data_IF_575215876111
#
_entry.id   IF_575215876111
#
_cell.length_a   1.000
_cell.length_b   1.000
_cell.length_c   1.000
_cell.angle_alpha   90.00
_cell.angle_beta   90.00
_cell.angle_gamma   90.00
#
_symmetry.space_group_name_H-M   'P 1'
#
loop_
_entity.id
_entity.type
_entity.pdbx_description
1 polymer ?
#
# COMPACT_ATOMS: atom_id res chain seq x y z
N UNK A 1 -3.60 25.41 -20.86
CA UNK A 1 -4.13 25.00 -19.19
C UNK A 1 -3.35 23.63 -18.88
N UNK A 2 -3.58 23.59 -17.40
CA UNK A 2 -2.76 22.51 -17.21
C UNK A 2 -3.64 21.13 -16.25
N UNK A 3 -3.47 19.96 -16.54
CA UNK A 3 -4.11 19.05 -15.97
C UNK A 3 -2.86 17.68 -15.60
N UNK A 4 -1.79 18.03 -14.93
CA UNK A 4 -0.81 16.74 -14.79
C UNK A 4 -1.28 16.97 -13.23
N UNK A 5 -2.19 15.68 -12.87
CA UNK A 5 -2.95 15.07 -12.10
C UNK A 5 -2.11 14.65 -11.07
N UNK A 6 -1.46 15.45 -10.04
CA UNK A 6 -0.27 15.29 -8.94
C UNK A 6 -1.20 14.29 -8.39
N UNK A 7 -0.66 13.04 -8.04
CA UNK A 7 -1.25 11.94 -6.70
C UNK A 7 -0.63 12.63 -5.56
N UNK A 8 -1.25 13.24 -4.86
CA UNK A 8 -1.23 14.01 -3.35
C UNK A 8 -1.70 12.87 -2.46
N UNK A 9 -0.67 11.99 -2.10
CA UNK A 9 -0.32 11.13 -1.35
C UNK A 9 -0.78 12.05 -0.10
N UNK A 10 -2.34 11.65 0.05
CA UNK A 10 -2.60 11.91 1.67
C UNK A 10 -2.24 10.69 2.72
N UNK A 11 -0.92 10.69 3.47
CA UNK A 11 -0.81 9.53 4.44
C UNK A 11 -1.67 10.66 5.89
N UNK A 12 -3.08 9.91 5.97
CA UNK A 12 -3.91 10.14 7.30
C UNK A 12 -2.82 9.90 8.36
N UNK A 13 -1.99 10.64 9.34
CA UNK A 13 -1.51 10.66 10.22
C UNK A 13 -2.10 10.45 11.81
N UNK A 14 -2.62 9.59 11.86
CA UNK A 14 -3.47 8.95 13.16
C UNK A 14 -2.55 9.45 14.12
N UNK A 15 -3.15 10.82 14.63
CA UNK A 15 -2.69 11.67 15.76
C UNK A 15 -3.12 10.71 16.90
N UNK A 16 -2.47 10.10 17.41
CA UNK A 16 -2.89 9.87 19.20
C UNK A 16 -3.23 11.13 20.13
N UNK A 17 -4.36 11.01 20.56
CA UNK A 17 -4.84 11.42 21.19
C UNK A 17 -5.19 10.95 22.45
N UNK A 18 -3.87 11.15 23.61
CA UNK A 18 -4.06 10.83 25.07
C UNK A 18 -4.79 11.91 26.11
N UNK A 19 -5.61 10.63 26.29
CA UNK A 19 -7.16 11.14 26.88
C UNK A 19 -7.29 10.03 28.30
N UNK A 20 -6.43 10.51 29.37
CA UNK A 20 -6.85 9.58 30.90
C UNK A 20 -8.36 9.40 31.33
N UNK A 21 -8.64 7.89 31.19
CA UNK A 21 -9.09 7.25 32.63
C UNK A 21 -8.68 5.62 32.02
N UNK A 22 -7.63 5.24 33.23
CA UNK A 22 -7.79 3.62 32.87
C UNK A 22 -8.43 2.28 32.85
N UNK A 23 -9.14 1.87 31.87
CA UNK A 23 -9.67 0.46 32.36
C UNK A 23 -8.55 -0.59 31.51
N UNK A 24 -8.15 -1.71 32.62
CA UNK A 24 -7.14 -2.20 32.29
C UNK A 24 -7.44 -3.02 31.12
N UNK A 25 -6.70 -2.37 29.81
CA UNK A 25 -6.82 -3.06 28.76
C UNK A 25 -7.34 -4.81 28.69
N UNK A 26 -8.06 -5.63 28.39
CA UNK A 26 -8.81 -6.74 28.18
C UNK A 26 -7.26 -6.91 27.29
N UNK A 27 -6.56 -8.18 27.77
CA UNK A 27 -5.23 -8.78 26.62
C UNK A 27 -5.67 -9.18 25.25
N UNK A 28 -6.94 -9.46 25.14
CA UNK A 28 -7.47 -9.74 23.98
C UNK A 28 -7.79 -8.80 23.02
N UNK A 29 -8.08 -7.44 23.24
CA UNK A 29 -8.58 -6.20 22.33
C UNK A 29 -7.59 -5.99 22.36
N UNK A 30 -6.30 -5.66 22.95
CA UNK A 30 -4.85 -5.20 22.37
C UNK A 30 -4.37 -6.07 21.53
N UNK A 31 -4.47 -7.59 21.55
CA UNK A 31 -3.99 -8.61 20.58
C UNK A 31 -4.80 -8.84 18.88
N UNK A 32 -5.92 -8.27 19.26
CA UNK A 32 -6.54 -7.98 17.98
C UNK A 32 -6.15 -6.75 16.99
N UNK A 33 -6.00 -5.57 18.27
CA UNK A 33 -5.33 -4.05 17.75
C UNK A 33 -4.02 -4.32 16.54
N UNK A 34 -2.93 -5.20 17.67
CA UNK A 34 -2.22 -5.46 16.88
C UNK A 34 -2.00 -6.24 15.58
N UNK A 35 -2.98 -6.98 15.45
CA UNK A 35 -3.03 -8.14 13.89
C UNK A 35 -4.06 -7.14 13.18
N UNK A 36 -5.09 -6.31 13.41
CA UNK A 36 -5.07 -5.04 12.60
C UNK A 36 -4.60 -3.97 11.82
N UNK A 37 -3.39 -3.92 12.92
CA UNK A 37 -2.47 -3.05 12.48
C UNK A 37 -1.18 -4.03 11.83
N UNK A 38 -1.10 -4.95 12.09
CA UNK A 38 0.17 -5.95 10.71
C UNK A 38 -0.92 -6.25 9.44
N UNK A 39 -2.01 -6.36 9.29
CA UNK A 39 -2.52 -6.47 8.36
C UNK A 39 -2.58 -5.08 7.53
N UNK A 40 -3.21 -3.72 8.11
CA UNK A 40 -3.10 -2.59 7.50
C UNK A 40 -1.34 -2.35 6.60
N UNK A 41 -0.53 -2.65 7.29
CA UNK A 41 0.99 -2.56 7.09
C UNK A 41 1.03 -3.37 5.95
N UNK A 42 0.71 -4.69 5.74
CA UNK A 42 0.70 -5.37 4.84
C UNK A 42 0.33 -5.19 3.61
N UNK A 43 -1.00 -4.41 3.48
CA UNK A 43 -1.64 -3.69 2.54
C UNK A 43 -1.12 -2.88 2.27
N UNK A 44 -0.74 -2.09 2.67
CA UNK A 44 0.19 -0.81 2.37
C UNK A 44 1.43 -1.12 1.75
N UNK A 45 2.33 -2.05 2.08
CA UNK A 45 3.20 -2.54 1.27
C UNK A 45 3.40 -3.32 0.36
N UNK A 46 1.76 -4.10 -0.46
CA UNK A 46 1.36 -3.83 -1.59
C UNK A 46 1.03 -3.23 -2.42
N UNK A 47 0.64 -2.15 -1.87
CA UNK A 47 0.39 -0.79 -2.25
C UNK A 47 1.46 0.30 -2.59
N UNK A 48 2.20 -0.05 -1.58
CA UNK A 48 3.92 0.50 -2.56
C UNK A 48 4.44 -0.29 -3.31
N UNK A 49 4.81 -1.50 -3.46
CA UNK A 49 5.38 -2.48 -4.55
C UNK A 49 4.41 -2.11 -5.60
N UNK A 50 3.08 -1.48 -5.63
CA UNK A 50 2.72 -1.28 -7.21
C UNK A 50 2.85 -0.11 -7.53
N UNK A 51 3.23 0.89 -6.40
CA UNK A 51 3.52 2.39 -6.87
C UNK A 51 4.67 2.05 -7.35
N UNK A 52 5.76 1.47 -6.95
CA UNK A 52 7.36 1.40 -6.97
C UNK A 52 7.17 0.86 -8.54
N UNK A 53 6.72 -0.51 -9.01
CA UNK A 53 6.27 -0.99 -10.57
C UNK A 53 5.64 0.17 -11.57
N UNK A 54 4.99 0.79 -11.06
CA UNK A 54 4.47 1.49 -12.11
C UNK A 54 5.29 3.18 -12.58
N UNK A 55 6.10 3.68 -10.74
CA UNK A 55 7.26 4.36 -11.80
C UNK A 55 8.30 3.92 -12.24
N UNK A 56 8.83 2.43 -11.88
CA UNK A 56 10.10 1.77 -12.93
C UNK A 56 9.50 1.62 -14.32
N UNK A 57 8.05 1.59 -14.49
CA UNK A 57 7.37 1.89 -16.07
C UNK A 57 7.68 3.15 -16.85
N UNK A 58 7.60 4.41 -15.54
CA UNK A 58 7.63 5.13 -15.94
C UNK A 58 8.83 6.27 -16.50
N UNK A 59 9.56 5.41 -15.65
CA UNK A 59 11.34 5.57 -15.83
C UNK A 59 12.09 5.21 -16.94
N UNK A 60 11.33 3.91 -17.51
CA UNK A 60 11.31 3.07 -18.96
C UNK A 60 11.28 4.16 -20.25
N UNK A 61 9.71 4.35 -19.76
CA UNK A 61 9.24 5.50 -20.69
C UNK A 61 9.63 7.12 -20.74
N UNK A 62 10.27 7.31 -19.61
CA UNK A 62 11.32 8.64 -19.90
C UNK A 62 12.20 8.77 -20.35
N UNK A 63 12.89 6.84 -20.59
CA UNK A 63 14.11 6.93 -21.14
C UNK A 63 14.21 7.24 -22.80
N UNK A 64 12.93 6.67 -22.95
CA UNK A 64 12.72 6.26 -24.96
C UNK A 64 12.56 7.63 -24.96
N UNK A 65 11.79 8.79 -24.93
CA UNK A 65 10.71 10.04 -24.47
C UNK A 65 12.81 10.73 -24.81
N UNK A 66 13.58 10.37 -23.60
CA UNK A 66 14.69 11.25 -24.25
C UNK A 66 15.22 11.13 -25.67
N UNK A 67 15.75 9.55 -25.79
CA UNK A 67 16.35 9.14 -26.56
C UNK A 67 15.50 9.67 -27.91
N UNK A 68 14.87 10.15 -28.29
CA UNK A 68 13.77 10.46 -29.13
C UNK A 68 13.88 11.96 -29.18
N UNK A 69 14.09 12.94 -28.23
CA UNK A 69 14.15 14.23 -28.41
C UNK A 69 15.94 14.73 -28.54
N UNK A 70 16.14 13.97 -28.59
CA UNK A 70 18.12 13.63 -28.50
C UNK A 70 17.83 13.44 -30.11
N UNK A 71 17.56 12.38 -30.92
CA UNK A 71 17.43 12.07 -32.19
C UNK A 71 16.85 13.52 -32.72
N UNK A 72 15.58 14.01 -32.75
CA UNK A 72 14.88 15.79 -33.08
C UNK A 72 15.76 16.43 -32.87
N UNK A 73 16.42 16.74 -31.73
CA UNK A 73 17.62 17.54 -31.65
C UNK A 73 18.42 17.78 -32.61
N UNK A 74 19.11 16.65 -32.91
CA UNK A 74 20.36 16.58 -33.60
C UNK A 74 19.97 16.34 -35.36
N UNK A 75 18.80 15.58 -35.33
CA UNK A 75 17.92 16.10 -36.57
C UNK A 75 17.62 17.68 -37.01
N UNK A 76 17.10 18.19 -36.09
CA UNK A 76 16.72 19.24 -35.94
C UNK A 76 18.26 20.91 -36.44
N UNK A 77 19.31 19.93 -35.59
CA UNK A 77 20.63 20.62 -36.02
C UNK A 77 21.02 20.60 -37.04
N UNK A 78 21.06 19.64 -37.96
CA UNK A 78 21.62 19.52 -39.05
C UNK A 78 20.88 20.27 -40.03
N UNK A 79 19.27 19.75 -40.28
CA UNK A 79 18.89 20.57 -41.11
C UNK A 79 18.90 22.23 -41.10
N UNK A 80 19.52 22.73 -39.78
CA UNK A 80 19.37 24.04 -39.81
C UNK A 80 21.03 24.64 -40.28
N UNK A 81 21.81 23.18 -40.08
CA UNK A 81 23.26 23.83 -40.82
C UNK A 81 22.93 23.59 -42.27
N UNK A 82 22.19 22.97 -43.12
CA UNK A 82 21.54 22.18 -44.04
C UNK A 82 20.96 24.14 -44.82
N UNK A 83 19.83 24.56 -43.61
CA UNK A 83 19.57 25.85 -44.35
C UNK A 83 20.64 26.54 -44.16
N UNK A 84 20.80 27.06 -43.61
CA UNK A 84 22.48 28.09 -43.35
C UNK A 84 23.09 28.12 -44.49
N UNK A 85 23.54 26.68 -45.05
CA UNK A 85 24.61 26.40 -46.37
C UNK A 85 23.93 27.38 -47.44
N UNK A 86 22.25 26.81 -47.55
CA UNK A 86 21.42 27.02 -48.76
C UNK A 86 21.25 28.64 -48.72
N UNK A 87 21.16 29.43 -47.08
CA UNK A 87 20.88 30.62 -47.47
C UNK A 87 21.82 31.46 -48.07
N UNK A 88 23.08 30.68 -47.52
CA UNK A 88 24.72 31.27 -47.86
C UNK A 88 24.49 31.24 -49.75
N UNK A 89 24.18 30.47 -49.86
CA UNK A 89 23.94 29.97 -51.67
C UNK A 89 23.30 30.94 -52.15
N UNK A 90 22.38 30.93 -51.84
CA UNK A 90 21.23 31.67 -52.37
C UNK A 90 21.03 33.25 -52.26
N UNK A 91 22.06 33.70 -51.26
CA UNK A 91 22.42 34.96 -51.13
C UNK A 91 23.62 35.18 -52.16
N UNK A 92 24.52 34.42 -51.94
CA UNK A 92 25.69 33.98 -53.46
C UNK A 92 24.84 34.53 -54.73
N UNK A 93 24.21 33.90 -55.42
CA UNK A 93 23.27 33.56 -56.20
C UNK A 93 22.80 34.85 -56.90
N UNK A 94 21.97 35.42 -55.50
CA UNK A 94 21.17 37.23 -55.70
C UNK A 94 21.94 38.01 -56.22
N UNK A 95 23.49 37.84 -55.42
CA UNK A 95 24.73 38.92 -55.78
C UNK A 95 25.13 38.73 -57.26
N UNK A 96 25.05 37.34 -57.91
CA UNK A 96 25.50 37.26 -58.93
C UNK A 96 24.73 38.13 -59.86
N UNK A 97 23.17 37.25 -59.51
CA UNK A 97 22.46 38.10 -60.49
C UNK A 97 21.68 39.51 -60.69
N UNK A 98 22.05 40.11 -59.64
CA UNK A 98 22.09 41.69 -59.56
C UNK A 98 23.19 41.54 -59.86
N UNK A 99 24.88 41.63 -60.11
CA UNK A 99 25.88 42.15 -60.92
C UNK A 99 25.87 41.71 -62.38
N UNK A 100 25.01 40.53 -62.57
CA UNK A 100 24.34 40.61 -64.73
C UNK A 100 23.00 41.46 -65.14
N UNK A 101 22.34 41.25 -63.73
CA UNK A 101 21.30 42.53 -64.47
C UNK A 101 21.79 44.15 -64.59
N UNK A 102 22.39 44.44 -63.75
CA UNK A 102 23.24 45.98 -63.46
C UNK A 102 24.10 46.40 -64.78
N UNK A 103 24.81 44.99 -65.29
CA UNK A 103 25.39 45.52 -66.65
C UNK A 103 24.83 45.23 -67.51
N UNK A 104 23.79 44.33 -67.70
CA UNK A 104 22.84 44.20 -69.29
C UNK A 104 21.91 45.61 -69.18
N UNK A 105 21.57 46.20 -67.91
CA UNK A 105 20.78 47.74 -67.74
C UNK A 105 21.48 48.67 -68.16
N UNK A 106 23.13 48.39 -67.48
CA UNK A 106 24.41 49.84 -68.33
C UNK A 106 24.89 49.80 -69.99
N UNK A 107 24.20 48.66 -70.37
CA UNK A 107 24.45 48.03 -71.93
C UNK A 107 23.33 48.99 -72.89
N UNK A 108 21.80 48.55 -72.38
CA UNK A 108 20.98 48.99 -72.58
C UNK A 108 20.78 50.75 -72.97
N UNK A 109 20.93 50.87 -71.65
CA UNK A 109 21.50 52.86 -70.99
C UNK A 109 22.27 53.31 -72.05
N UNK A 110 23.47 53.14 -72.60
CA UNK A 110 24.57 53.43 -73.51
C UNK A 110 23.66 52.92 -75.34
N UNK A 111 22.82 52.00 -75.62
CA UNK A 111 21.98 52.21 -76.67
C UNK A 111 20.97 53.59 -76.46
N UNK A 112 20.38 54.06 -75.27
CA UNK A 112 19.39 55.08 -75.57
C UNK A 112 19.25 54.96 -74.02
N UNK A 113 18.58 56.74 -74.26
CA UNK A 113 18.08 57.85 -73.42
C UNK A 113 17.09 56.66 -72.18
N UNK A 114 17.84 55.91 -71.36
CA UNK A 114 16.87 55.24 -70.38
C UNK A 114 16.33 55.80 -68.65
N UNK A 115 15.49 55.95 -68.58
CA UNK A 115 15.44 57.10 -66.94
C UNK A 115 15.99 56.01 -66.29
N UNK A 116 16.19 56.27 -64.51
CA UNK A 116 16.99 56.17 -63.29
C UNK A 116 16.70 54.40 -63.05
N UNK A 117 16.42 53.52 -63.87
CA UNK A 117 16.43 52.56 -63.72
C UNK A 117 17.53 51.58 -62.80
N UNK A 118 19.04 51.81 -63.26
CA UNK A 118 20.13 51.36 -62.79
C UNK A 118 19.89 51.58 -61.42
N UNK A 119 19.34 52.97 -60.91
CA UNK A 119 19.38 53.32 -59.37
C UNK A 119 18.32 52.51 -59.00
N UNK A 120 17.30 52.50 -59.49
CA UNK A 120 15.62 51.39 -58.68
C UNK A 120 16.51 49.69 -58.20
N UNK A 121 17.56 49.68 -59.37
CA UNK A 121 18.12 47.94 -59.45
C UNK A 121 19.30 48.31 -58.04
N UNK A 122 20.01 49.45 -57.92
CA UNK A 122 20.74 49.57 -57.45
C UNK A 122 20.21 49.76 -56.03
N UNK A 123 19.37 50.45 -55.72
CA UNK A 123 18.78 50.42 -54.52
C UNK A 123 17.54 49.64 -53.73
N UNK A 124 17.29 48.43 -55.05
CA UNK A 124 16.56 47.41 -54.43
C UNK A 124 16.86 46.85 -53.56
N UNK A 125 16.93 46.97 -51.84
CA UNK A 125 17.35 46.59 -50.28
C UNK A 125 16.40 44.87 -50.25
N UNK A 126 15.51 44.50 -51.32
CA UNK A 126 15.22 43.35 -51.23
C UNK A 126 15.42 42.48 -53.02
N UNK A 127 15.12 41.46 -52.95
CA UNK A 127 15.10 40.37 -53.81
C UNK A 127 13.48 40.37 -54.86
N UNK A 128 12.07 40.72 -53.67
CA UNK A 128 11.40 41.28 -55.02
C UNK A 128 11.81 42.60 -55.49
N UNK A 129 11.80 43.49 -54.77
CA UNK A 129 12.22 44.79 -55.10
C UNK A 129 12.97 45.21 -56.47
N UNK A 130 14.22 43.95 -56.42
CA UNK A 130 14.51 44.01 -57.44
C UNK A 130 14.12 43.38 -58.55
N UNK A 131 13.27 41.97 -58.45
CA UNK A 131 12.07 41.42 -59.63
C UNK A 131 11.15 42.77 -60.51
N UNK A 132 11.07 43.29 -59.30
CA UNK A 132 9.76 44.82 -59.73
C UNK A 132 10.35 45.70 -60.83
N UNK A 133 11.73 45.45 -60.04
CA UNK A 133 12.68 46.79 -60.63
C UNK A 133 13.09 46.25 -61.86
N UNK A 134 13.24 45.39 -61.93
CA UNK A 134 13.91 44.33 -63.65
C UNK A 134 12.54 44.17 -64.78
N UNK A 135 11.48 43.58 -64.11
CA UNK A 135 10.27 43.58 -64.89
C UNK A 135 9.45 44.59 -66.11
N UNK A 136 9.17 45.61 -65.14
CA UNK A 136 9.66 47.03 -65.43
C UNK A 136 10.22 47.25 -66.91
N UNK A 137 11.10 46.35 -66.85
CA UNK A 137 12.03 46.79 -68.17
C UNK A 137 11.87 45.38 -68.80
N UNK A 138 10.48 45.85 -70.30
CA UNK A 138 10.49 45.03 -71.37
C UNK A 138 11.94 44.39 -71.93
N UNK A 139 13.02 44.57 -71.79
CA UNK A 139 14.52 44.37 -72.63
C UNK A 139 15.12 43.57 -71.93
N UNK A 140 14.66 43.29 -70.62
CA UNK A 140 15.11 41.87 -70.01
C UNK A 140 14.90 40.61 -70.82
N UNK A 141 15.22 39.53 -70.47
CA UNK A 141 14.72 38.19 -71.20
C UNK A 141 14.18 37.63 -69.95
N UNK A 142 12.49 37.41 -70.15
CA UNK A 142 11.98 36.34 -69.10
C UNK A 142 13.04 35.76 -68.65
N UNK A 143 13.84 34.79 -68.91
CA UNK A 143 14.28 33.43 -68.45
C UNK A 143 15.24 34.19 -66.98
N UNK A 144 15.39 35.79 -66.99
CA UNK A 144 16.37 36.23 -65.98
C UNK A 144 15.26 37.15 -65.07
N UNK A 145 14.28 37.27 -65.55
CA UNK A 145 12.91 37.80 -64.16
C UNK A 145 12.69 36.52 -63.71
N UNK A 146 12.32 35.64 -64.35
CA UNK A 146 11.75 34.68 -63.68
C UNK A 146 13.21 33.67 -62.41
N UNK A 147 13.93 33.70 -63.11
CA UNK A 147 15.28 33.27 -62.12
C UNK A 147 15.78 33.99 -60.76
N UNK A 148 15.60 35.41 -61.19
CA UNK A 148 15.74 36.23 -59.84
C UNK A 148 14.56 35.93 -59.05
N UNK A 149 13.43 36.08 -59.81
CA UNK A 149 11.63 35.68 -58.76
C UNK A 149 12.52 34.41 -58.16
N UNK A 150 12.65 33.31 -58.88
CA UNK A 150 12.88 32.16 -58.03
C UNK A 150 13.80 32.14 -56.96
N UNK A 151 15.13 32.90 -57.06
CA UNK A 151 16.06 32.95 -55.90
C UNK A 151 15.21 33.71 -55.06
N UNK A 152 14.41 35.11 -54.88
CA UNK A 152 13.81 35.45 -54.14
C UNK A 152 12.88 34.67 -53.13
N UNK A 153 12.04 33.97 -54.43
CA UNK A 153 10.95 33.24 -53.25
C UNK A 153 11.55 31.99 -52.12
N UNK A 154 13.20 31.50 -52.94
CA UNK A 154 14.03 30.27 -52.14
C UNK A 154 14.19 31.38 -51.46
N UNK A 155 14.92 32.15 -51.12
CA UNK A 155 15.54 33.03 -49.79
C UNK A 155 14.11 33.04 -48.60
N UNK A 156 13.05 33.46 -49.72
CA UNK A 156 12.27 33.61 -48.40
C UNK A 156 11.51 33.05 -47.87
N UNK A 157 11.72 31.34 -48.66
CA UNK A 157 11.32 30.26 -47.77
C UNK A 157 12.18 29.45 -46.79
N UNK A 158 13.43 29.76 -47.59
CA UNK A 158 14.62 29.03 -46.61
C UNK A 158 14.82 30.24 -45.36
N UNK A 159 14.58 31.59 -45.19
CA UNK A 159 14.38 32.31 -43.68
C UNK A 159 12.83 32.16 -42.92
N UNK A 160 11.90 31.61 -43.48
CA UNK A 160 11.06 30.56 -42.81
C UNK A 160 10.78 29.81 -42.19
N UNK A 161 11.63 28.95 -43.36
CA UNK A 161 12.29 27.54 -42.74
C UNK A 161 12.76 27.64 -40.81
N UNK A 162 14.52 28.60 -41.53
CA UNK A 162 15.14 29.04 -40.22
C UNK A 162 14.36 29.70 -39.02
N UNK A 163 13.70 30.15 -39.46
CA UNK A 163 12.81 30.71 -38.48
C UNK A 163 11.94 29.76 -37.57
N UNK A 164 11.39 28.72 -38.37
CA UNK A 164 10.65 27.27 -37.71
C UNK A 164 11.66 26.32 -37.18
N UNK A 165 12.34 26.26 -37.85
CA UNK A 165 13.33 25.42 -37.41
C UNK A 165 14.41 25.57 -35.76
N UNK A 166 14.68 27.25 -35.68
CA UNK A 166 15.14 27.57 -34.56
C UNK A 166 13.58 27.91 -33.47
N UNK A 167 12.53 28.12 -33.75
CA UNK A 167 11.58 27.92 -32.96
C UNK A 167 11.42 26.06 -32.38
N UNK A 168 11.52 25.40 -33.49
CA UNK A 168 11.40 24.04 -33.11
C UNK A 168 12.82 23.59 -32.12
N UNK A 169 13.35 24.10 -32.35
CA UNK A 169 14.62 23.90 -31.46
C UNK A 169 14.45 24.12 -29.90
N UNK A 170 14.03 25.42 -29.63
CA UNK A 170 13.91 25.86 -28.50
C UNK A 170 12.81 25.36 -27.49
N UNK A 171 11.68 24.88 -28.34
CA UNK A 171 10.85 23.97 -27.71
C UNK A 171 11.26 22.38 -27.83
N UNK A 172 12.08 21.99 -28.76
CA UNK A 172 12.53 20.82 -27.92
C UNK A 172 13.47 21.06 -26.64
N UNK A 173 14.11 22.14 -26.44
CA UNK A 173 15.05 22.61 -25.12
C UNK A 173 14.32 22.37 -24.11
N UNK A 174 13.11 23.36 -24.66
CA UNK A 174 12.32 23.44 -23.28
C UNK A 174 11.84 21.80 -22.92
N UNK A 175 11.24 21.24 -23.74
CA UNK A 175 10.77 20.04 -23.63
C UNK A 175 12.01 18.89 -22.93
N UNK A 176 13.09 18.89 -23.00
CA UNK A 176 14.44 18.28 -22.60
C UNK A 176 14.24 19.06 -21.21
N UNK A 177 14.32 20.15 -20.69
CA UNK A 177 14.10 20.72 -19.16
C UNK A 177 13.09 20.13 -18.37
N UNK A 178 12.42 19.84 -19.18
CA UNK A 178 10.69 19.57 -18.34
C UNK A 178 10.57 18.25 -18.23
N UNK A 179 11.52 17.52 -18.88
CA UNK A 179 12.05 15.97 -18.72
C UNK A 179 12.99 15.54 -17.64
N UNK A 180 14.32 16.30 -17.60
CA UNK A 180 15.16 16.06 -16.92
C UNK A 180 14.59 16.42 -15.35
N UNK A 181 13.48 17.60 -15.11
CA UNK A 181 12.95 17.97 -14.21
C UNK A 181 12.16 16.90 -13.75
N UNK A 182 11.20 16.42 -14.36
CA UNK A 182 10.36 15.03 -14.18
C UNK A 182 11.44 13.92 -13.53
N UNK A 183 13.01 13.94 -14.03
CA UNK A 183 13.36 12.63 -13.92
C UNK A 183 14.19 12.76 -12.50
N UNK A 184 14.56 14.04 -12.24
CA UNK A 184 15.13 14.20 -10.75
C UNK A 184 13.74 14.00 -9.58
N UNK A 185 12.60 14.70 -10.25
CA UNK A 185 11.81 14.33 -9.56
C UNK A 185 11.41 12.87 -9.02
N UNK A 186 11.15 12.28 -9.89
CA UNK A 186 11.28 10.44 -10.20
C UNK A 186 12.42 9.84 -9.60
N UNK A 187 13.22 10.03 -9.87
CA UNK A 187 14.35 9.61 -8.57
C UNK A 187 14.27 9.81 -7.05
N UNK A 188 13.65 10.99 -6.79
CA UNK A 188 13.17 11.13 -5.29
C UNK A 188 12.36 10.54 -5.00
N UNK A 189 11.09 10.85 -5.51
CA UNK A 189 10.08 9.99 -5.36
C UNK A 189 10.35 8.09 -5.04
N UNK A 190 11.26 7.57 -6.10
CA UNK A 190 11.59 6.31 -6.27
C UNK A 190 12.63 6.18 -4.87
N UNK A 191 13.46 6.78 -4.29
CA UNK A 191 14.24 6.92 -3.02
C UNK A 191 13.34 6.81 -1.73
N UNK A 192 12.58 7.91 -2.04
CA UNK A 192 11.75 8.03 -0.55
C UNK A 192 10.31 6.64 -0.61
N UNK A 193 10.22 6.05 -1.42
CA UNK A 193 9.16 4.82 -1.69
C UNK A 193 9.88 3.93 -1.20
N UNK A 194 11.21 3.63 -1.33
CA UNK A 194 12.24 2.27 -1.19
C UNK A 194 12.31 2.54 0.82
N UNK A 195 12.88 4.08 0.97
CA UNK A 195 12.70 3.99 2.15
C UNK A 195 11.41 3.78 3.11
N UNK A 196 10.06 4.22 2.34
CA UNK A 196 8.91 3.82 3.39
C UNK A 196 8.75 2.28 3.39
N UNK A 197 8.94 1.63 2.08
CA UNK A 197 9.03 0.12 1.96
C UNK A 197 10.05 -0.83 3.09
N UNK A 198 10.82 -0.11 3.43
CA UNK A 198 12.10 -0.44 4.67
C UNK A 198 11.65 0.01 5.93
N UNK A 199 10.91 1.48 5.91
CA UNK A 199 10.25 1.33 7.47
C UNK A 199 9.18 0.67 7.62
N UNK A 200 8.10 0.64 7.06
CA UNK A 200 6.86 -0.83 6.97
C UNK A 200 7.65 -1.82 7.25
N UNK A 201 8.45 -2.13 6.77
CA UNK A 201 9.10 -3.42 7.24
C UNK A 201 9.63 -4.03 8.55
N UNK A 202 10.40 -2.66 8.96
CA UNK A 202 11.23 -2.74 10.13
C UNK A 202 9.78 -2.44 11.24
N UNK A 203 8.57 -1.65 11.06
CA UNK A 203 7.26 -1.36 11.52
C UNK A 203 6.37 -2.86 11.93
N UNK A 204 6.84 -3.94 10.62
CA UNK A 204 5.92 -4.90 10.70
C UNK A 204 6.67 -5.86 11.59
N UNK A 205 8.58 -5.92 12.02
CA UNK A 205 8.97 -6.45 12.56
C UNK A 205 8.74 -6.60 14.05
N UNK A 206 8.64 -4.98 14.21
CA UNK A 206 8.56 -4.47 15.16
C UNK A 206 7.20 -4.77 16.46
N UNK A 207 6.11 -4.96 15.45
CA UNK A 207 4.83 -5.40 15.96
C UNK A 207 4.98 -6.80 15.99
N UNK A 208 5.20 -7.64 15.29
CA UNK A 208 5.80 -8.82 15.45
C UNK A 208 5.99 -9.07 17.00
N UNK A 209 6.94 -8.46 16.81
CA UNK A 209 7.50 -8.51 18.37
C UNK A 209 7.52 -8.39 19.76
N UNK A 210 6.25 -7.31 19.54
CA UNK A 210 5.21 -6.62 20.38
C UNK A 210 4.32 -7.65 20.63
N UNK A 211 4.19 -8.23 19.40
CA UNK A 211 2.86 -9.64 19.85
C UNK A 211 3.20 -10.60 20.37
N UNK A 212 4.16 -11.59 20.13
CA UNK A 212 5.28 -12.22 21.20
C UNK A 212 5.69 -11.84 22.20
N UNK A 213 5.53 -10.94 22.66
CA UNK A 213 6.37 -10.27 24.17
C UNK A 213 4.49 -10.30 24.78
N UNK A 214 3.26 -9.89 24.21
CA UNK A 214 2.14 -9.80 25.15
C UNK A 214 1.73 -11.48 25.12
N UNK A 215 2.08 -11.89 24.03
CA UNK A 215 1.48 -13.58 24.56
C UNK A 215 2.25 -14.54 25.55
N UNK A 216 3.53 -13.74 25.67
CA UNK A 216 4.27 -14.29 26.62
C UNK A 216 4.42 -13.87 27.88
N UNK A 217 3.38 -12.83 28.08
CA UNK A 217 2.72 -11.72 29.45
C UNK A 217 1.41 -12.71 29.81
N UNK A 218 0.61 -12.52 28.51
CA UNK A 218 -0.39 -13.84 29.30
C UNK A 218 -0.18 -15.09 29.83
N UNK A 219 0.42 -15.74 28.91
CA UNK A 219 1.02 -17.12 29.66
C UNK A 219 1.74 -17.11 30.54
N UNK A 220 2.56 -15.96 31.05
CA UNK A 220 3.70 -15.97 32.30
C UNK A 220 2.53 -16.04 33.69
N UNK A 221 1.05 -14.56 33.76
CA UNK A 221 0.21 -14.43 34.10
C UNK A 221 -0.75 -15.58 34.55
N UNK A 222 -1.23 -16.43 33.56
CA UNK A 222 -1.68 -17.49 33.42
C UNK A 222 -1.25 -18.66 34.49
N UNK A 223 -0.06 -18.72 34.21
CA UNK A 223 1.14 -19.54 34.87
C UNK A 223 0.96 -19.29 36.63
N UNK A 224 1.06 -18.14 36.74
CA UNK A 224 1.02 -17.13 38.02
C UNK A 224 -0.17 -17.81 38.75
N UNK A 225 -1.35 -17.18 37.90
CA UNK A 225 -2.58 -17.62 38.67
C UNK A 225 -2.95 -19.08 39.12
N UNK A 226 -2.70 -19.87 38.29
CA UNK A 226 -2.93 -21.34 38.24
C UNK A 226 -1.69 -21.89 39.61
N UNK A 227 -0.70 -21.19 39.90
CA UNK A 227 -0.04 -21.58 40.68
C UNK A 227 -0.13 -21.32 42.23
N UNK A 228 -0.86 -19.86 41.86
CA UNK A 228 -1.59 -19.36 43.30
C UNK A 228 -2.77 -19.88 43.93
N UNK A 229 -3.48 -20.22 43.10
CA UNK A 229 -4.62 -21.43 43.50
C UNK A 229 -4.54 -22.75 43.50
N UNK A 230 -3.44 -23.38 43.25
CA UNK A 230 -2.87 -25.08 43.27
C UNK A 230 -2.67 -24.22 45.24
N UNK A 231 -1.83 -23.73 45.82
CA UNK A 231 -0.83 -22.91 46.84
C UNK A 231 -1.74 -22.66 47.87
N UNK A 232 -2.63 -21.86 47.58
CA UNK A 232 -4.31 -21.63 48.37
C UNK A 232 -5.12 -23.12 48.46
N UNK A 233 -5.43 -24.14 47.93
CA UNK A 233 -6.04 -25.03 48.02
C UNK A 233 -5.34 -25.95 48.53
N UNK A 234 -3.84 -26.09 48.77
CA UNK A 234 -2.82 -27.16 49.54
C UNK A 234 -2.76 -26.27 50.79
N UNK A 235 -3.27 -24.88 51.21
CA UNK A 235 -2.52 -24.41 52.92
C UNK A 235 -4.33 -24.59 53.08
N UNK A 236 -5.44 -24.44 52.59
CA UNK A 236 -6.73 -25.11 52.89
C UNK A 236 -7.05 -26.38 52.96
N UNK A 237 -6.15 -27.45 52.51
CA UNK A 237 -6.03 -28.54 52.95
C UNK A 237 -5.42 -28.86 54.47
N UNK A 238 -4.40 -28.28 54.56
CA UNK A 238 -3.91 -28.46 56.10
C UNK A 238 -4.26 -27.81 56.81
N UNK A 239 -5.11 -26.79 57.26
CA UNK A 239 -6.00 -26.53 58.19
C UNK A 239 -7.19 -27.65 58.71
N UNK A 240 -7.67 -28.10 57.83
CA UNK A 240 -8.54 -29.21 57.83
C UNK A 240 -8.37 -30.38 58.28
N UNK A 241 -6.78 -30.73 58.57
CA UNK A 241 -6.19 -32.03 59.29
C UNK A 241 -6.26 -31.82 60.45
N UNK A 242 -6.03 -30.40 60.93
CA UNK A 242 -6.14 -30.11 62.36
C UNK A 242 -7.41 -30.24 63.20
N UNK A 243 -8.77 -29.82 62.69
CA UNK A 243 -9.67 -29.84 63.30
C UNK A 243 -10.54 -31.55 63.16
N UNK A 244 -10.16 -32.59 62.41
CA UNK A 244 -10.44 -33.86 62.40
C UNK A 244 -10.13 -35.42 63.43
N UNK A 245 -9.38 -34.47 64.72
CA UNK A 245 -8.94 -34.67 65.82
C UNK A 245 -9.23 -35.27 67.36
N UNK A 246 -10.99 -34.40 66.90
CA UNK A 246 -11.59 -34.63 68.17
C UNK A 246 -13.14 -34.52 68.26
N UNK A 247 -13.38 -35.86 67.42
CA UNK A 247 -14.74 -36.50 67.41
C UNK A 247 -14.89 -37.89 67.18
N UNK A 248 -14.07 -38.24 68.11
CA UNK A 248 -14.25 -40.17 67.84
C UNK A 248 -15.80 -40.44 69.27
N UNK A 249 -16.75 -40.60 68.91
CA UNK A 249 -18.06 -41.32 69.83
C UNK A 249 -19.37 -41.03 69.36
N UNK A 250 -19.89 -42.24 68.73
CA UNK A 250 -21.11 -43.35 68.79
C UNK A 250 -22.07 -42.28 67.51
N UNK A 251 -22.40 -42.99 66.85
CA UNK A 251 -22.93 -44.14 66.97
C UNK A 251 -24.97 -43.62 66.16
N UNK A 252 -24.72 -43.96 64.63
CA UNK A 252 -26.72 -43.90 64.67
C UNK A 252 -26.11 -44.72 62.51
N UNK A 253 -27.00 -45.72 62.87
CA UNK A 253 -26.86 -46.65 62.03
C UNK A 253 -28.19 -46.41 61.01
N UNK A 254 -27.92 -46.37 59.79
CA UNK A 254 -28.48 -46.12 58.50
C UNK A 254 -28.03 -46.71 57.29
N UNK A 255 -28.63 -48.07 56.87
CA UNK A 255 -28.21 -48.57 55.81
C UNK A 255 -28.95 -47.74 54.62
N UNK A 256 -29.15 -48.43 53.41
CA UNK A 256 -27.98 -47.38 52.49
C UNK A 256 -28.22 -46.86 50.68
N UNK A 257 -27.75 -45.66 51.24
CA UNK A 257 -28.49 -44.66 50.13
C UNK A 257 -27.01 -44.12 49.39
N UNK A 258 -26.45 -44.97 48.41
CA UNK A 258 -25.46 -44.35 47.25
C UNK A 258 -24.10 -43.62 47.90
N UNK A 259 -23.02 -43.96 47.53
CA UNK A 259 -22.06 -43.11 48.08
C UNK A 259 -22.18 -41.31 47.58
N UNK A 260 -22.71 -40.98 48.85
CA UNK A 260 -22.70 -39.67 48.75
C UNK A 260 -21.71 -38.50 48.93
N UNK A 261 -20.82 -38.66 48.30
CA UNK A 261 -19.49 -37.39 47.56
C UNK A 261 -19.84 -36.15 48.18
N UNK A 262 -19.11 -35.10 49.39
CA UNK A 262 -19.30 -33.81 49.61
C UNK A 262 -17.78 -33.42 49.40
N UNK A 263 -18.37 -32.32 48.60
CA UNK A 263 -17.11 -31.59 48.18
C UNK A 263 -16.54 -31.96 46.97
N UNK A 264 -17.24 -32.53 45.96
CA UNK A 264 -16.94 -33.22 44.42
C UNK A 264 -16.43 -32.24 43.29
N UNK A 265 -15.30 -31.71 43.37
CA UNK A 265 -14.70 -30.43 41.76
C UNK A 265 -16.23 -30.74 40.74
N UNK A 266 -16.52 -29.65 40.48
CA UNK A 266 -17.36 -29.14 39.13
C UNK A 266 -17.04 -28.95 38.18
N UNK A 267 -16.69 -29.25 36.83
CA UNK A 267 -16.23 -28.20 36.02
C UNK A 267 -17.44 -28.42 35.08
N UNK A 268 -17.39 -27.54 34.20
CA UNK A 268 -19.04 -27.25 33.44
C UNK A 268 -17.60 -27.39 31.11
N UNK A 269 -18.77 -27.52 30.62
CA UNK A 269 -18.25 -28.20 29.34
C UNK A 269 -19.67 -28.14 28.34
N UNK A 270 -19.30 -27.52 27.08
CA UNK A 270 -21.01 -27.49 26.15
C UNK A 270 -20.69 -28.80 24.85
N UNK A 271 -21.26 -29.27 25.28
CA UNK A 271 -21.26 -30.46 24.12
C UNK A 271 -22.02 -30.10 22.51
N UNK A 272 -22.29 -28.88 22.79
CA UNK A 272 -22.41 -28.34 21.46
C UNK A 272 -21.60 -27.98 20.77
N UNK A 273 -20.30 -27.20 21.26
CA UNK A 273 -19.54 -26.63 20.99
C UNK A 273 -18.25 -27.47 20.26
N UNK A 274 -18.23 -29.04 20.93
CA UNK A 274 -17.45 -30.36 20.46
C UNK A 274 -18.42 -31.13 19.80
N UNK A 275 -19.58 -30.01 19.13
CA UNK A 275 -20.40 -31.37 17.98
C UNK A 275 -20.82 -32.18 18.48
N UNK A 276 -21.51 -32.45 19.65
CA UNK A 276 -21.92 -33.51 20.47
C UNK A 276 -23.50 -33.53 19.89
N UNK A 277 -24.23 -34.46 19.97
CA UNK A 277 -26.23 -34.34 19.63
C UNK A 277 -26.50 -34.97 21.05
N UNK A 278 -25.79 -35.49 21.85
CA UNK A 278 -26.21 -35.80 23.28
C UNK A 278 -27.14 -35.33 24.19
N UNK A 279 -27.04 -33.57 24.17
CA UNK A 279 -27.65 -32.62 24.77
C UNK A 279 -27.21 -32.28 26.55
N UNK A 280 -27.76 -31.55 27.04
CA UNK A 280 -27.26 -31.70 28.20
C UNK A 280 -27.48 -32.30 29.52
N UNK A 281 -27.76 -32.78 29.20
CA UNK A 281 -28.34 -34.12 30.16
C UNK A 281 -27.49 -35.14 30.62
N UNK A 282 -26.17 -35.23 30.58
CA UNK A 282 -25.13 -36.03 30.45
C UNK A 282 -24.31 -35.71 31.59
N UNK A 283 -23.09 -36.30 32.15
CA UNK A 283 -22.10 -35.99 32.98
C UNK A 283 -21.15 -37.03 32.67
N UNK A 284 -19.96 -36.33 32.62
CA UNK A 284 -18.65 -36.90 32.36
C UNK A 284 -17.91 -37.22 33.96
N UNK A 285 -18.12 -38.46 34.15
CA UNK A 285 -17.17 -38.65 35.97
C UNK A 285 -16.51 -40.31 35.60
N UNK A 286 -15.40 -40.30 37.05
CA UNK A 286 -15.01 -41.32 36.58
C UNK A 286 -15.82 -42.62 37.03
N UNK A 287 -15.81 -43.58 35.98
CA UNK A 287 -16.58 -44.48 35.49
C UNK A 287 -16.13 -45.89 36.48
N UNK A 288 -14.88 -45.85 37.05
CA UNK A 288 -15.26 -46.82 38.78
C UNK A 288 -15.58 -46.22 39.63
N UNK A 289 -15.86 -45.09 40.13
CA UNK A 289 -16.64 -44.60 41.35
C UNK A 289 -17.98 -44.45 40.84
N UNK A 290 -18.42 -43.81 39.77
CA UNK A 290 -20.00 -43.73 38.99
C UNK A 290 -20.27 -44.22 37.71
N UNK A 291 -20.62 -45.84 37.39
CA UNK A 291 -20.53 -46.92 36.74
C UNK A 291 -21.37 -45.71 35.60
N UNK A 292 -21.63 -46.10 34.30
CA UNK A 292 -22.28 -45.52 33.00
C UNK A 292 -23.44 -45.78 33.79
N UNK A 293 -24.34 -44.54 33.10
CA UNK A 293 -26.02 -44.97 33.72
C UNK A 293 -26.63 -44.10 34.45
N UNK A 294 -25.76 -44.33 35.49
CA UNK A 294 -25.67 -43.72 36.79
C UNK A 294 -26.40 -42.15 36.90
N UNK A 295 -27.54 -42.12 37.71
CA UNK A 295 -28.21 -41.16 37.52
C UNK A 295 -27.40 -40.36 39.30
N UNK A 296 -26.92 -39.31 38.89
CA UNK A 296 -26.50 -38.26 40.14
C UNK A 296 -27.38 -36.87 40.11
N UNK A 297 -27.92 -36.41 41.80
CA UNK A 297 -27.66 -35.32 42.29
C UNK A 297 -26.83 -34.66 42.56
N UNK A 298 -26.78 -33.66 42.01
CA UNK A 298 -25.49 -32.45 41.99
C UNK A 298 -26.29 -31.27 42.79
N UNK A 299 -26.28 -30.92 43.98
CA UNK A 299 -26.13 -29.94 44.86
C UNK A 299 -25.37 -28.83 44.85
N UNK A 300 -25.05 -27.84 44.22
CA UNK A 300 -24.23 -26.74 43.80
C UNK A 300 -24.24 -26.17 45.27
N UNK A 301 -23.01 -25.07 45.34
CA UNK A 301 -22.98 -24.65 46.40
C UNK A 301 -23.91 -23.59 46.91
N UNK A 302 -24.41 -22.79 45.89
CA UNK A 302 -25.18 -22.00 45.80
C UNK A 302 -26.87 -22.50 46.32
N UNK A 303 -26.86 -23.88 46.53
CA UNK A 303 -28.11 -24.33 46.99
C UNK A 303 -29.24 -25.15 45.50
N UNK A 304 -28.71 -24.37 44.28
CA UNK A 304 -29.00 -25.02 43.48
C UNK A 304 -28.64 -26.39 43.09
N UNK A 305 -29.96 -27.13 42.47
CA UNK A 305 -30.12 -28.70 42.62
C UNK A 305 -30.03 -29.51 41.34
N UNK A 306 -29.59 -30.36 40.16
CA UNK A 306 -29.70 -30.64 38.90
C UNK A 306 -29.57 -32.19 39.35
N UNK A 307 -30.13 -32.69 37.84
CA UNK A 307 -29.92 -34.05 37.82
C UNK A 307 -29.53 -34.54 36.75
N UNK A 308 -28.27 -35.58 36.78
CA UNK A 308 -27.54 -35.63 35.25
C UNK A 308 -27.45 -37.20 35.80
N UNK A 309 -27.12 -37.76 34.05
CA UNK A 309 -26.76 -39.30 34.19
C UNK A 309 -25.19 -39.18 33.45
N UNK A 310 -24.48 -40.18 33.98
CA UNK A 310 -23.19 -40.78 33.52
C UNK A 310 -23.19 -40.80 32.02
N UNK A 311 -22.34 -40.38 31.30
CA UNK A 311 -22.69 -41.16 30.23
C UNK A 311 -21.06 -41.22 29.61
N UNK A 312 -20.18 -40.58 30.09
CA UNK A 312 -18.46 -40.29 29.53
C UNK A 312 -17.69 -40.55 30.58
N UNK A 313 -16.23 -41.09 30.38
CA UNK A 313 -15.52 -41.00 31.42
C UNK A 313 -15.00 -39.42 31.26
N UNK A 314 -15.08 -38.78 30.60
CA UNK A 314 -14.58 -37.80 30.86
C UNK A 314 -12.90 -37.78 29.96
N UNK A 315 -11.65 -37.09 29.77
CA UNK A 315 -10.54 -36.81 29.79
C UNK A 315 -9.41 -37.55 30.94
N UNK A 316 -10.36 -37.25 32.17
CA UNK A 316 -9.78 -37.41 33.40
C UNK A 316 -9.28 -38.56 34.06
N UNK A 317 -9.66 -40.02 33.43
CA UNK A 317 -9.44 -41.07 34.26
C UNK A 317 -8.60 -41.56 34.87
N UNK A 318 -7.51 -40.64 35.17
CA UNK A 318 -6.59 -40.85 36.82
C UNK A 318 -6.06 -39.98 37.43
N UNK A 319 -6.62 -38.59 37.03
CA UNK A 319 -5.43 -37.79 37.86
C UNK A 319 -6.18 -37.12 39.05
N UNK A 320 -7.60 -37.11 38.75
CA UNK A 320 -9.07 -36.22 39.71
C UNK A 320 -10.12 -37.38 39.84
N UNK A 321 -9.60 -38.01 40.84
CA UNK A 321 -11.35 -39.29 40.85
C UNK A 321 -12.30 -38.52 41.60
N UNK A 322 -11.91 -37.03 42.43
CA UNK A 322 -13.29 -36.00 42.89
C UNK A 322 -13.96 -35.11 41.65
N UNK A 323 -13.67 -35.80 40.38
CA UNK A 323 -14.33 -34.49 39.59
C UNK A 323 -15.46 -35.16 38.66
N UNK A 324 -16.19 -34.01 38.34
CA UNK A 324 -17.10 -34.80 37.55
C UNK A 324 -17.45 -33.17 36.22
N UNK A 325 -17.25 -33.54 35.03
CA UNK A 325 -17.57 -32.40 34.72
C UNK A 325 -19.03 -32.19 33.89
N UNK A 326 -20.09 -31.31 33.89
CA UNK A 326 -21.30 -30.83 33.62
C UNK A 326 -21.46 -30.65 32.66
N UNK A 327 -22.06 -31.07 31.56
CA UNK A 327 -22.61 -30.48 30.74
C UNK A 327 -23.50 -29.26 30.53
N UNK A 328 -23.24 -27.90 29.96
CA UNK A 328 -23.95 -27.12 30.30
C UNK A 328 -23.72 -26.40 29.37
N UNK A 329 -24.92 -25.23 28.50
CA UNK A 329 -24.51 -24.29 27.61
C UNK A 329 -23.69 -23.02 28.05
N UNK A 330 -22.71 -22.95 27.05
CA UNK A 330 -21.47 -22.06 27.39
C UNK A 330 -22.22 -20.78 28.16
N UNK A 331 -23.28 -20.08 27.39
CA UNK A 331 -23.91 -18.93 27.60
C UNK A 331 -24.35 -19.05 29.15
N UNK A 332 -24.83 -19.79 30.04
CA UNK A 332 -25.46 -20.01 31.13
C UNK A 332 -24.55 -21.20 32.09
N UNK A 333 -23.17 -20.78 31.92
CA UNK A 333 -22.12 -21.38 32.86
C UNK A 333 -22.08 -20.00 33.75
N UNK A 334 -22.12 -20.18 34.79
CA UNK A 334 -21.92 -19.37 35.98
C UNK A 334 -20.56 -19.17 36.25
N UNK A 335 -20.08 -17.46 36.60
CA UNK A 335 -19.14 -17.01 36.41
C UNK A 335 -18.12 -17.22 36.99
N UNK A 336 -18.45 -18.45 37.68
CA UNK A 336 -17.29 -19.12 38.80
C UNK A 336 -16.49 -20.18 38.38
N UNK A 337 -17.22 -20.57 37.04
CA UNK A 337 -16.14 -21.96 36.04
C UNK A 337 -15.96 -23.02 36.86
N UNK A 338 -15.72 -23.23 37.75
CA UNK A 338 -15.22 -24.56 38.49
C UNK A 338 -16.06 -24.60 40.13
N UNK A 339 -16.75 -25.43 40.64
CA UNK A 339 -17.41 -24.95 41.88
C UNK A 339 -17.45 -26.56 42.61
N UNK A 340 -17.41 -26.62 43.85
CA UNK A 340 -17.37 -27.66 44.61
C UNK A 340 -18.97 -27.95 44.72
N UNK A 341 -19.38 -29.69 45.09
CA UNK A 341 -20.81 -29.77 45.06
C UNK A 341 -20.80 -31.22 45.60
N UNK A 342 -21.90 -31.39 46.16
CA UNK A 342 -22.57 -32.34 47.09
C UNK A 342 -23.58 -33.65 46.06
N UNK A 343 -22.53 -34.58 45.47
CA UNK A 343 -23.53 -35.42 44.56
C UNK A 343 -23.43 -36.84 45.37
N UNK A 344 -24.88 -36.65 45.36
CA UNK A 344 -25.30 -37.96 45.83
C UNK A 344 -26.13 -39.34 44.51
N UNK A 345 -25.72 -40.41 44.60
CA UNK A 345 -26.10 -41.30 43.53
C UNK A 345 -27.49 -41.60 43.74
N UNK A 346 -28.75 -41.35 42.96
CA UNK A 346 -29.81 -41.67 42.93
C UNK A 346 -29.98 -43.08 42.60
N UNK A 347 -31.25 -43.49 43.32
CA UNK A 347 -31.19 -45.02 43.17
C UNK A 347 -32.30 -45.24 41.76
#
# INVERSE_FOLDING_TARGET
MKKYTGYVLALLLLGLGLGSIAPTPVLGDALSDLDAQNQAIATQQNQLNDQLNAQMAVVSSQTIKTNQLQQQLNQTQQQLHYNQRDLTLATKRLAQRRQAVKKRLRAIQRQGPTPNLIQAVLQANSLTQLSQAVYVIKTVQQADDLAIHNVAVSLKALKTTQANLLTKQAQLVAQQQQLDQAKAQLQTDLTHLKQLMAQNQTQMAQLTAQKEALIQQIEQEAKAKAQEQAQAQAAADQQRSNTAAIFSGNGLNLTPSGPTATGVKISFYDPAVLGSTMGYNGVAANLAVYPKGTKLKIVFADGTTIHRVVNDTGTFVYTSPNQIDVAWPNAAIPSYGITSATVTVES
#
